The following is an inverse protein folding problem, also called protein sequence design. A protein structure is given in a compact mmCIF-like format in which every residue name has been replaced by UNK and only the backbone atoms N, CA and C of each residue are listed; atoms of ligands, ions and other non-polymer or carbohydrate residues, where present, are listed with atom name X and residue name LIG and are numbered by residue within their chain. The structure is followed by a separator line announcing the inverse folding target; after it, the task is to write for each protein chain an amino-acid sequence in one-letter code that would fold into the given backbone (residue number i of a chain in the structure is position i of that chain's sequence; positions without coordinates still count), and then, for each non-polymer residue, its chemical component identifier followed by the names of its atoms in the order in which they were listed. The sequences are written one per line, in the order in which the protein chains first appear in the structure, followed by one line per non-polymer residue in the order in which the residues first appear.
data_IF_853983704872
#
_entry.id   IF_853983704872
#
_cell.length_a   1.000
_cell.length_b   1.000
_cell.length_c   1.000
_cell.angle_alpha   90.00
_cell.angle_beta   90.00
_cell.angle_gamma   90.00
#
_symmetry.space_group_name_H-M   'P 1'
#
loop_
_entity.id
_entity.type
_entity.pdbx_description
1 polymer ?
#
# COMPACT_ATOMS: atom_id res chain seq x y z
N UNK A 1 -7.96 1.58 -5.04
CA UNK A 1 -7.48 2.17 -6.46
C UNK A 1 -6.24 2.00 -6.65
N UNK A 2 -5.57 1.80 -7.98
CA UNK A 2 -4.08 1.43 -7.62
C UNK A 2 -3.61 2.98 -8.50
N UNK A 3 -2.15 3.17 -8.55
CA UNK A 3 -1.65 4.17 -9.01
C UNK A 3 -2.42 5.23 -9.86
N UNK A 4 -1.90 6.55 -9.98
CA UNK A 4 -2.65 7.42 -10.92
C UNK A 4 -4.27 7.99 -9.92
N UNK A 5 -4.44 8.29 -9.11
CA UNK A 5 -5.47 8.78 -8.54
C UNK A 5 -4.85 10.28 -7.95
N UNK A 6 -3.56 10.62 -7.52
CA UNK A 6 -3.22 11.45 -6.77
C UNK A 6 -1.81 11.71 -7.80
N UNK A 7 -1.70 13.46 -8.05
CA UNK A 7 -0.74 13.99 -8.50
C UNK A 7 0.90 13.40 -8.86
N UNK A 8 1.36 12.35 -9.48
CA UNK A 8 2.52 11.38 -8.95
C UNK A 8 3.78 12.66 -9.39
N UNK A 9 3.94 13.61 -10.47
CA UNK A 9 5.23 14.22 -10.04
C UNK A 9 5.35 15.24 -8.85
N UNK A 10 4.71 15.40 -8.23
CA UNK A 10 4.96 16.25 -7.09
C UNK A 10 5.05 15.38 -5.56
N UNK A 11 4.61 14.13 -5.65
CA UNK A 11 4.58 13.11 -4.33
C UNK A 11 4.15 13.60 -3.49
N UNK A 12 2.94 14.29 -4.00
CA UNK A 12 2.08 14.70 -3.15
C UNK A 12 0.34 14.25 -2.88
N UNK A 13 0.02 13.37 -1.73
CA UNK A 13 -0.82 12.60 -1.81
C UNK A 13 -2.44 13.27 -1.74
N UNK A 14 -2.12 14.59 -1.05
CA UNK A 14 -3.20 15.25 -0.72
C UNK A 14 -3.78 15.93 -1.98
N UNK A 15 -3.26 16.27 -3.11
CA UNK A 15 -3.40 16.95 -4.15
C UNK A 15 -4.51 15.34 -5.42
N UNK A 16 -5.77 14.92 -5.50
CA UNK A 16 -6.12 14.16 -6.36
C UNK A 16 -6.21 15.06 -7.82
N UNK A 17 -6.30 14.14 -8.99
CA UNK A 17 -5.96 14.55 -9.78
C UNK A 17 -7.51 14.73 -10.11
N UNK A 18 -7.61 16.33 -11.20
CA UNK A 18 -9.07 16.73 -11.66
C UNK A 18 -9.61 15.92 -11.61
N UNK A 19 -9.53 14.59 -12.67
CA UNK A 19 -10.33 13.95 -13.44
C UNK A 19 -10.89 12.75 -12.37
N UNK A 20 -10.71 12.63 -11.18
CA UNK A 20 -11.04 11.24 -10.11
C UNK A 20 -11.57 12.40 -9.02
N UNK A 21 -13.20 12.23 -9.15
CA UNK A 21 -13.96 12.80 -7.66
C UNK A 21 -13.87 11.72 -6.44
N UNK A 22 -12.91 11.56 -6.07
CA UNK A 22 -12.49 10.75 -5.09
C UNK A 22 -13.58 10.73 -3.63
N UNK A 23 -14.50 11.60 -3.29
CA UNK A 23 -15.06 11.89 -2.48
C UNK A 23 -16.34 10.65 -3.10
N UNK A 24 -16.72 11.31 -3.95
CA UNK A 24 -17.86 10.29 -4.47
C UNK A 24 -17.75 8.99 -5.06
N UNK A 25 -16.49 8.62 -5.46
CA UNK A 25 -15.95 7.05 -5.39
C UNK A 25 -16.26 6.45 -4.25
N UNK A 26 -15.72 7.13 -3.23
CA UNK A 26 -15.91 6.48 -1.56
C UNK A 26 -17.08 6.23 -0.69
N UNK A 27 -17.82 7.34 -1.84
CA UNK A 27 -19.47 6.88 -0.93
C UNK A 27 -20.28 6.53 -2.15
N UNK A 28 -20.04 6.24 -3.23
CA UNK A 28 -20.50 5.35 -4.21
C UNK A 28 -20.32 3.39 -3.58
N UNK A 29 -18.81 3.33 -3.71
CA UNK A 29 -18.74 1.96 -3.10
C UNK A 29 -18.73 1.90 -1.82
N UNK A 30 -19.07 2.89 -0.65
CA UNK A 30 -19.58 2.39 0.79
C UNK A 30 -21.14 2.48 0.61
N UNK A 31 -22.22 2.77 -0.21
CA UNK A 31 -23.27 2.42 -0.79
C UNK A 31 -23.63 0.79 -0.82
N UNK A 32 -22.43 0.47 -1.67
CA UNK A 32 -22.07 -1.21 -2.45
C UNK A 32 -21.47 -1.91 -0.93
N UNK A 33 -21.65 -1.37 0.01
CA UNK A 33 -20.97 -2.30 1.11
C UNK A 33 -19.15 -2.19 0.59
N UNK A 34 -18.39 -1.95 -0.29
CA UNK A 34 -16.93 -2.37 -0.94
C UNK A 34 -16.63 -0.92 0.18
N UNK A 35 -15.52 -1.06 0.49
CA UNK A 35 -14.36 -0.57 1.21
C UNK A 35 -13.29 0.34 -0.05
N UNK A 36 -12.99 1.06 0.32
CA UNK A 36 -11.43 1.54 -0.52
C UNK A 36 -10.25 1.39 0.14
N UNK A 37 -9.79 0.97 -0.75
CA UNK A 37 -8.15 1.21 -0.32
C UNK A 37 -7.53 1.95 -1.29
N UNK A 38 -6.33 2.82 -0.69
CA UNK A 38 -5.72 4.01 -1.70
C UNK A 38 -4.56 3.70 -1.88
N UNK A 39 -3.77 3.83 -3.41
CA UNK A 39 -2.15 3.10 -3.53
C UNK A 39 -1.02 4.24 -2.96
N UNK A 40 -0.15 4.29 -2.50
CA UNK A 40 0.68 5.14 -2.12
C UNK A 40 1.76 4.98 -2.73
N UNK A 41 3.23 5.14 -3.37
CA UNK A 41 4.35 5.54 -3.02
C UNK A 41 4.70 5.68 -1.93
N UNK A 42 5.66 5.01 -1.52
CA UNK A 42 6.62 4.90 0.28
C UNK A 42 7.61 6.12 0.06
N UNK A 43 7.68 7.06 -0.84
CA UNK A 43 8.85 8.64 -0.06
C UNK A 43 7.32 9.46 -0.10
N UNK A 44 6.61 9.44 -0.67
CA UNK A 44 5.14 10.07 -0.35
C UNK A 44 4.53 9.69 0.29
N UNK A 45 4.28 8.66 0.75
CA UNK A 45 3.90 8.35 2.42
C UNK A 45 4.12 8.41 3.56
N UNK A 46 5.43 8.25 3.21
CA UNK A 46 6.03 8.75 4.58
C UNK A 46 6.27 10.25 5.22
N UNK A 47 6.14 10.94 3.51
CA UNK A 47 6.82 12.97 3.93
C UNK A 47 5.95 13.19 4.38
N UNK A 48 4.74 12.57 4.93
CA UNK A 48 3.08 13.78 5.73
C UNK A 48 2.07 12.19 6.13
N UNK A 49 2.77 11.51 6.75
CA UNK A 49 2.02 9.65 6.39
C UNK A 49 0.98 10.30 7.66
N UNK A 50 0.90 11.44 9.01
CA UNK A 50 -0.01 11.41 9.85
C UNK A 50 -1.27 12.06 9.17
N UNK A 51 -0.72 13.48 8.38
CA UNK A 51 -2.01 14.21 7.67
C UNK A 51 -2.57 13.48 6.65
N UNK A 52 -1.72 12.65 5.89
CA UNK A 52 -2.38 12.00 4.55
C UNK A 52 -3.44 10.53 5.22
N UNK A 53 -3.15 10.18 6.41
CA UNK A 53 -3.84 8.84 7.16
C UNK A 53 -5.01 9.49 7.69
N UNK A 54 -4.56 10.38 8.26
CA UNK A 54 -6.18 11.18 8.98
C UNK A 54 -6.90 12.03 7.73
N UNK A 55 -6.20 12.61 6.65
CA UNK A 55 -7.55 13.11 5.34
C UNK A 55 -8.06 12.65 5.39
N UNK A 56 -7.83 10.93 5.07
CA UNK A 56 -8.17 10.16 4.11
C UNK A 56 -9.30 9.06 4.90
N UNK A 57 -9.05 9.24 6.09
CA UNK A 57 -9.68 8.44 7.29
C UNK A 57 -11.07 8.84 7.34
N UNK A 58 -11.18 10.12 7.50
CA UNK A 58 -12.08 11.42 7.71
C UNK A 58 -13.13 11.70 6.66
N UNK A 59 -12.25 11.08 5.42
CA UNK A 59 -13.01 11.13 3.82
C UNK A 59 -13.87 9.52 3.83
N UNK A 60 -13.13 8.74 5.01
CA UNK A 60 -14.10 7.32 4.69
C UNK A 60 -13.12 6.16 3.83
N UNK A 61 -12.42 6.63 3.48
CA UNK A 61 -11.22 5.47 3.35
C UNK A 61 -10.79 4.69 3.90
N UNK A 62 -10.21 3.50 3.86
CA UNK A 62 -10.16 2.24 4.59
C UNK A 62 -8.78 1.74 4.51
N UNK A 63 -7.90 2.39 4.06
CA UNK A 63 -6.76 1.99 4.24
C UNK A 63 -5.55 2.09 2.96
N UNK A 64 -4.10 2.24 2.91
CA UNK A 64 -3.16 2.14 2.07
C UNK A 64 -2.69 0.83 1.51
N UNK A 65 -1.95 0.73 0.10
CA UNK A 65 -1.59 0.07 -0.39
C UNK A 65 -0.01 1.00 0.01
N UNK A 66 0.81 0.71 -0.06
CA UNK A 66 1.87 1.47 0.19
C UNK A 66 3.23 0.62 -0.45
N UNK A 67 3.70 1.08 -1.50
CA UNK A 67 4.43 0.62 -2.36
C UNK A 67 5.72 0.80 -2.78
N UNK A 68 6.80 0.00 -3.60
CA UNK A 68 7.87 1.22 -4.36
C UNK A 68 8.75 0.70 -2.75
N UNK A 69 9.34 0.47 -2.19
CA UNK A 69 10.31 0.62 -0.84
C UNK A 69 11.37 0.22 -1.24
N UNK A 70 11.60 -1.15 -1.70
CA UNK A 70 12.91 -1.62 -2.79
C UNK A 70 13.89 -1.97 -1.74
N UNK A 71 14.05 -2.09 -0.46
CA UNK A 71 14.81 -1.92 0.49
C UNK A 71 14.55 -2.59 2.06
N UNK A 72 15.48 -3.49 2.40
CA UNK A 72 15.30 -3.93 3.71
C UNK A 72 16.18 -3.73 5.20
N UNK A 73 16.64 -2.21 5.13
CA UNK A 73 17.18 -1.83 6.61
C UNK A 73 16.11 -1.17 7.27
N UNK A 74 16.86 -0.91 8.49
CA UNK A 74 16.51 -0.45 9.40
C UNK A 74 16.01 0.69 9.54
N UNK A 75 16.13 1.17 8.57
CA UNK A 75 14.86 2.40 7.92
C UNK A 75 13.68 2.32 8.04
N UNK A 76 13.81 1.27 6.75
CA UNK A 76 12.52 0.35 6.29
C UNK A 76 11.82 -0.13 7.74
N UNK A 77 12.56 -0.99 8.33
CA UNK A 77 11.41 -1.43 9.48
C UNK A 77 11.12 -0.49 10.13
N UNK A 78 11.70 0.82 10.54
CA UNK A 78 11.06 1.24 11.08
C UNK A 78 10.01 2.53 11.06
N UNK A 79 10.03 2.62 9.40
CA UNK A 79 8.77 2.91 8.77
C UNK A 79 7.79 1.82 8.58
N UNK A 80 7.72 0.59 8.54
CA UNK A 80 6.76 -0.25 8.55
C UNK A 80 6.15 -0.15 9.78
N UNK A 81 7.14 -0.04 11.17
CA UNK A 81 5.94 0.17 12.51
C UNK A 81 5.31 1.13 12.48
N UNK A 82 5.98 2.57 12.30
CA UNK A 82 5.34 3.88 11.92
C UNK A 82 3.76 3.67 11.65
N UNK A 83 3.91 3.32 10.01
CA UNK A 83 3.08 3.06 9.46
C UNK A 83 1.76 2.48 9.67
N UNK A 84 1.86 1.21 10.75
CA UNK A 84 0.86 0.56 10.62
C UNK A 84 0.67 1.17 11.72
N UNK A 85 1.22 1.23 13.40
CA UNK A 85 0.91 2.34 14.14
C UNK A 85 -0.01 3.61 14.02
N UNK A 86 0.44 4.25 12.94
CA UNK A 86 -0.58 5.64 12.57
C UNK A 86 -1.53 5.12 11.99
N UNK A 87 -2.01 4.23 10.84
CA UNK A 87 -2.97 4.11 10.40
C UNK A 87 -4.08 2.97 11.69
N UNK A 88 -3.77 2.43 12.03
CA UNK A 88 -4.31 1.35 13.65
C UNK A 88 -4.48 2.68 14.28
N UNK A 89 -3.93 3.73 14.90
CA UNK A 89 -5.26 5.11 15.21
C UNK A 89 -6.29 5.46 14.50
N UNK A 90 -6.08 5.28 13.33
CA UNK A 90 -7.22 5.99 12.31
C UNK A 90 -8.11 4.64 11.93
N UNK A 91 -7.82 3.43 12.60
CA UNK A 91 -8.53 2.31 12.10
C UNK A 91 -8.53 2.00 10.78
N UNK A 92 -7.69 2.45 10.02
CA UNK A 92 -7.13 1.98 8.63
C UNK A 92 -6.09 0.62 8.31
N UNK A 93 -6.38 0.51 7.48
CA UNK A 93 -5.53 -0.81 6.89
C UNK A 93 -4.09 -0.51 6.07
N UNK A 94 -3.76 -1.47 6.09
CA UNK A 94 -1.78 -1.31 5.81
C UNK A 94 -1.77 -2.62 4.86
N UNK A 95 -1.23 -2.24 3.15
CA UNK A 95 -1.09 -3.71 2.30
C UNK A 95 0.55 -3.11 2.24
N UNK A 96 1.29 -3.87 2.25
CA UNK A 96 2.74 -3.26 1.89
C UNK A 96 2.89 -3.83 0.66
N UNK A 97 3.74 -3.24 -0.70
CA UNK A 97 4.06 -3.89 -1.56
C UNK A 97 5.39 -3.94 -1.81
N UNK A 98 6.75 -4.66 -2.55
CA UNK A 98 8.12 -4.18 -3.15
C UNK A 98 8.67 -3.95 -1.46
N UNK A 99 8.66 -5.08 -0.98
CA UNK A 99 9.16 -5.41 0.42
C UNK A 99 9.67 -6.28 0.88
N UNK A 100 10.33 -6.29 2.06
CA UNK A 100 11.34 -7.50 2.59
C UNK A 100 10.69 -8.66 3.16
N UNK A 101 10.96 -9.57 3.56
CA UNK A 101 10.10 -10.48 3.82
C UNK A 101 9.29 -10.74 5.13
N UNK A 102 7.74 -10.45 5.67
CA UNK A 102 7.43 -10.45 6.89
C UNK A 102 8.27 -11.35 8.09
N UNK A 103 8.33 -10.45 9.49
CA UNK A 103 8.56 -10.93 10.48
C UNK A 103 8.05 -10.41 11.56
N UNK A 104 7.05 -10.89 11.42
CA UNK A 104 5.66 -11.05 12.42
C UNK A 104 4.82 -9.94 12.83
N UNK A 105 5.54 -8.53 12.17
CA UNK A 105 4.76 -7.58 12.30
C UNK A 105 3.12 -7.52 12.58
N UNK A 106 2.25 -8.07 11.71
CA UNK A 106 0.90 -8.46 12.02
C UNK A 106 0.83 -8.81 13.24
N UNK A 107 1.76 -9.72 14.17
CA UNK A 107 0.77 -10.24 15.16
C UNK A 107 0.90 -8.95 16.17
N UNK A 108 1.35 -7.99 16.28
CA UNK A 108 1.42 -6.81 17.14
C UNK A 108 0.27 -5.99 16.22
N UNK A 109 0.49 -5.58 14.99
CA UNK A 109 -0.62 -5.16 14.38
C UNK A 109 -1.11 -5.71 13.20
N UNK A 110 -2.56 -5.80 13.48
CA UNK A 110 -3.37 -6.90 13.11
C UNK A 110 -3.90 -5.95 11.98
N UNK A 111 -4.51 -4.61 11.33
CA UNK A 111 -4.45 -4.03 10.64
C UNK A 111 -3.71 -4.04 9.10
N UNK A 112 -2.02 -4.22 9.85
CA UNK A 112 -1.37 -5.22 8.57
C UNK A 112 -1.79 -6.42 8.01
N UNK A 113 -2.21 -6.00 6.49
CA UNK A 113 -3.30 -7.58 6.05
C UNK A 113 -2.51 -8.18 4.93
N UNK A 114 -1.57 -7.86 4.56
CA UNK A 114 -0.48 -8.27 3.73
C UNK A 114 0.45 -7.42 3.40
N UNK A 115 2.24 -8.63 2.24
CA UNK A 115 2.98 -8.45 2.06
C UNK A 115 3.44 -8.70 1.23
N UNK A 116 3.62 -8.00 -0.06
CA UNK A 116 4.36 -8.68 -1.26
C UNK A 116 5.98 -8.25 -1.06
N UNK A 117 6.67 -9.38 -0.06
CA UNK A 117 7.69 -9.76 -0.45
C UNK A 117 7.98 -10.98 -1.26
N UNK A 118 7.88 -11.02 -2.51
CA UNK A 118 7.97 -12.12 -3.92
C UNK A 118 8.19 -11.42 -5.05
N UNK A 119 8.63 -12.37 -5.70
CA UNK A 119 9.09 -12.45 -7.18
C UNK A 119 7.68 -12.88 -8.03
N UNK A 120 6.50 -12.09 -8.14
CA UNK A 120 5.26 -11.78 -8.48
C UNK A 120 5.09 -12.44 -9.76
N UNK A 121 4.23 -12.93 -10.29
CA UNK A 121 3.86 -12.87 -11.71
C UNK A 121 4.24 -11.79 -12.75
N UNK A 122 3.80 -10.52 -12.08
CA UNK A 122 3.95 -9.65 -13.13
C UNK A 122 5.66 -8.79 -13.37
N UNK A 123 6.66 -9.31 -12.63
CA UNK A 123 7.88 -9.30 -13.28
C UNK A 123 7.92 -10.44 -14.32
N UNK A 124 7.05 -11.14 -14.74
CA UNK A 124 7.24 -11.05 -16.52
C UNK A 124 7.09 -10.40 -17.37
N UNK A 125 6.46 -9.28 -17.24
CA UNK A 125 6.16 -7.87 -17.69
C UNK A 125 7.84 -7.26 -17.67
N UNK A 126 8.79 -7.45 -16.85
CA UNK A 126 9.81 -6.24 -16.89
C UNK A 126 10.95 -7.06 -17.05
N UNK A 127 10.99 -8.24 -17.82
CA UNK A 127 12.10 -8.90 -17.88
C UNK A 127 11.96 -10.42 -18.91
N UNK A 128 12.14 -9.74 -20.25
CA UNK A 128 12.42 -10.80 -21.36
C UNK A 128 13.49 -12.44 -20.87
N UNK A 129 14.02 -12.13 -19.65
CA UNK A 129 14.66 -13.26 -19.15
C UNK A 129 14.21 -14.11 -18.23
N UNK A 130 12.87 -13.99 -18.25
CA UNK A 130 12.29 -14.60 -16.75
C UNK A 130 11.49 -16.10 -16.86
N UNK A 131 11.22 -16.22 -18.00
CA UNK A 131 10.38 -17.52 -18.38
C UNK A 131 11.39 -19.12 -17.67
N UNK A 132 12.38 -18.66 -17.78
CA UNK A 132 13.26 -19.94 -17.19
C UNK A 132 13.16 -20.21 -15.55
N UNK A 133 12.94 -19.45 -15.08
CA UNK A 133 13.17 -19.24 -13.39
C UNK A 133 11.78 -19.74 -12.79
N UNK A 134 11.05 -19.33 -13.66
CA UNK A 134 9.14 -18.79 -12.87
C UNK A 134 9.14 -20.63 -12.66
N UNK A 135 9.50 -21.69 -12.68
CA UNK A 135 8.62 -22.79 -12.65
C UNK A 135 9.35 -23.66 -11.33
N UNK A 136 9.90 -22.91 -10.63
CA UNK A 136 10.62 -23.39 -9.43
C UNK A 136 9.65 -22.24 -7.63
N UNK A 137 8.88 -21.79 -8.21
CA UNK A 137 8.23 -20.61 -6.82
C UNK A 137 7.06 -20.24 -6.85
N UNK A 138 6.06 -21.24 -7.01
CA UNK A 138 4.65 -21.51 -7.29
C UNK A 138 4.60 -22.00 -5.65
N UNK A 139 4.44 -21.63 -4.69
CA UNK A 139 3.58 -22.03 -3.75
C UNK A 139 4.80 -21.78 -2.81
N UNK A 140 4.45 -20.51 -1.81
CA UNK A 140 4.61 -20.17 -0.32
C UNK A 140 3.52 -18.89 -0.18
N UNK A 141 2.42 -18.65 -0.82
CA UNK A 141 1.44 -18.06 -0.13
C UNK A 141 0.69 -18.49 1.10
N UNK A 142 -0.16 -17.92 2.04
CA UNK A 142 -1.06 -17.89 3.19
C UNK A 142 -0.57 -19.28 4.11
N UNK A 143 -0.29 -18.63 5.44
CA UNK A 143 -0.44 -19.48 6.43
C UNK A 143 -0.06 -17.77 7.17
#
# INVERSE_FOLDING_TARGET
LDEGWAVNLEADLLKVIPEIDLPTIVSYAKSKNVDIILWAGFYAFDRDMENVVKHYADMGVKGFKVDFMDRDDQELINFLYRSAETCARYKMLVDFHGICKPTGLQRTYPNVINYEGVNGLEQLKCSVNYWIKVNLVLMLVCC
#
